data_IF_071548812690
#
_entry.id   IF_071548812690
#
_cell.length_a   1.000
_cell.length_b   1.000
_cell.length_c   1.000
_cell.angle_alpha   90.00
_cell.angle_beta   90.00
_cell.angle_gamma   90.00
#
_symmetry.space_group_name_H-M   'P 1'
#
loop_
_entity.id
_entity.type
_entity.pdbx_description
1 polymer ?
#
# COMPACT_ATOMS: atom_id res chain seq x y z
N UNK A 1 -0.64 13.83 -8.45
CA UNK A 1 -0.67 12.67 -8.69
C UNK A 1 -1.19 11.76 -7.59
N UNK A 2 -1.93 11.02 -8.35
CA UNK A 2 -2.86 9.51 -7.50
C UNK A 2 -2.23 8.16 -7.69
N UNK A 3 -1.61 8.04 -6.40
CA UNK A 3 -1.21 6.37 -6.14
C UNK A 3 -2.04 5.46 -5.80
N UNK A 4 -2.64 4.71 -6.13
CA UNK A 4 -3.31 3.24 -5.92
C UNK A 4 -2.46 2.30 -4.94
N UNK A 5 -2.40 1.69 -3.83
CA UNK A 5 -2.03 0.60 -3.28
C UNK A 5 -3.21 -0.49 -3.15
N UNK A 6 -2.74 -1.45 -3.73
CA UNK A 6 -3.45 -2.34 -4.24
C UNK A 6 -3.25 -3.76 -3.94
N UNK A 7 -4.56 -4.36 -2.83
CA UNK A 7 -4.34 -5.61 -3.04
C UNK A 7 -5.74 -6.27 -3.04
N UNK A 8 -5.48 -7.80 -2.49
CA UNK A 8 -6.75 -8.81 -2.70
C UNK A 8 -7.80 -8.33 -1.56
N UNK A 9 -8.11 -8.10 -0.33
CA UNK A 9 -8.66 -7.83 0.50
C UNK A 9 -9.45 -6.38 1.17
N UNK A 10 -8.12 -5.24 0.57
CA UNK A 10 -8.28 -4.07 1.06
C UNK A 10 -8.63 -3.87 2.61
N UNK A 11 -7.90 -5.12 3.41
CA UNK A 11 -8.41 -4.84 4.66
C UNK A 11 -7.46 -4.42 5.67
N UNK A 12 -5.97 -4.84 4.92
CA UNK A 12 -4.60 -4.75 6.07
C UNK A 12 -3.51 -3.88 5.10
N UNK A 13 -2.74 -4.57 4.58
CA UNK A 13 -1.53 -3.70 3.79
C UNK A 13 -1.62 -2.49 3.10
N UNK A 14 -3.12 -2.49 2.04
CA UNK A 14 -3.15 -1.74 1.47
C UNK A 14 -3.43 -0.21 2.07
N UNK A 15 -4.58 -0.52 3.04
CA UNK A 15 -4.39 0.47 4.05
C UNK A 15 -3.84 1.58 4.91
N UNK A 16 -2.89 0.62 5.44
CA UNK A 16 -1.55 1.02 5.83
C UNK A 16 -0.68 1.56 4.84
N UNK A 17 -0.77 1.13 3.95
CA UNK A 17 0.27 1.90 2.72
C UNK A 17 -0.60 3.39 2.11
N UNK A 18 -1.95 3.51 2.03
CA UNK A 18 -2.67 4.67 1.83
C UNK A 18 -2.55 5.61 3.02
N UNK A 19 -2.40 5.50 4.27
CA UNK A 19 -2.97 5.87 5.61
C UNK A 19 -1.41 6.60 5.82
N UNK A 20 -0.35 6.03 5.88
CA UNK A 20 1.10 6.17 6.19
C UNK A 20 2.11 6.98 5.25
N UNK A 21 0.82 7.01 3.69
CA UNK A 21 1.73 7.91 2.86
C UNK A 21 0.77 9.37 2.33
N UNK A 22 -0.51 9.12 2.69
CA UNK A 22 -1.09 10.49 3.47
C UNK A 22 -0.45 10.77 4.03
N UNK A 23 -0.11 10.62 5.45
CA UNK A 23 0.16 10.94 6.85
C UNK A 23 1.74 11.65 6.17
N UNK A 24 2.43 11.31 5.21
CA UNK A 24 3.74 12.00 4.72
C UNK A 24 3.63 13.17 3.58
N UNK A 25 2.70 12.73 3.01
CA UNK A 25 2.83 13.37 1.49
C UNK A 25 2.84 14.82 1.87
N UNK A 26 3.79 15.38 0.90
CA UNK A 26 3.93 16.52 0.43
C UNK A 26 2.67 16.87 -0.23
N UNK A 27 1.90 18.33 -0.48
CA UNK A 27 0.81 18.84 -1.11
C UNK A 27 1.11 18.28 -2.84
N UNK A 28 0.18 18.09 -3.27
CA UNK A 28 0.05 17.65 -4.83
C UNK A 28 0.26 15.98 -5.23
N UNK A 29 0.21 15.35 -4.30
CA UNK A 29 0.53 13.96 -4.18
C UNK A 29 -0.70 13.20 -3.14
N UNK A 30 -1.09 12.11 -3.55
CA UNK A 30 -2.02 11.14 -2.48
C UNK A 30 -2.24 10.18 -2.80
N UNK A 31 -2.45 9.23 -1.87
CA UNK A 31 -3.11 7.76 -1.95
C UNK A 31 -4.33 7.17 -2.26
N UNK A 32 -4.56 6.56 -2.45
CA UNK A 32 -5.98 5.89 -2.12
C UNK A 32 -5.18 4.17 -2.18
N UNK A 33 -6.37 3.33 -1.24
CA UNK A 33 -6.21 2.17 -1.67
C UNK A 33 -7.75 1.47 -2.07
N UNK A 34 -7.63 0.25 -2.97
CA UNK A 34 -8.14 -0.78 -3.18
C UNK A 34 -8.33 -2.61 -2.94
N UNK A 35 -9.25 -3.44 -3.04
CA UNK A 35 -9.13 -4.44 -3.53
C UNK A 35 -9.74 -5.41 -4.44
N UNK A 36 -9.08 -6.41 -5.30
CA UNK A 36 -9.45 -7.04 -5.56
C UNK A 36 -11.17 -7.73 -5.51
N UNK A 37 -11.07 -8.29 -4.05
CA UNK A 37 -12.23 -8.61 -3.34
C UNK A 37 -11.75 -8.36 -2.02
N UNK A 38 -12.34 -7.05 -2.23
CA UNK A 38 -12.90 -6.21 -0.82
C UNK A 38 -13.78 -6.82 0.04
N UNK A 39 -12.99 -6.90 1.61
CA UNK A 39 -13.85 -7.39 2.27
C UNK A 39 -15.19 -6.85 2.75
N UNK A 40 -14.71 -5.39 2.60
CA UNK A 40 -16.36 -4.36 3.06
C UNK A 40 -15.71 -3.82 4.60
N UNK A 41 -14.66 -4.66 5.30
CA UNK A 41 -14.08 -3.85 6.63
C UNK A 41 -12.64 -3.80 6.67
N UNK A 42 -12.05 -2.95 7.25
CA UNK A 42 -10.73 -2.69 7.70
C UNK A 42 -10.62 -3.67 8.53
N UNK A 43 -9.39 -4.31 8.75
CA UNK A 43 -9.02 -5.07 9.51
C UNK A 43 -8.35 -4.34 11.20
N UNK A 44 -9.01 -4.23 12.58
CA UNK A 44 -9.25 -3.77 13.44
C UNK A 44 -7.80 -3.47 14.05
N UNK A 45 -6.65 -4.44 13.73
CA UNK A 45 -5.51 -4.29 13.96
C UNK A 45 -4.49 -3.64 12.84
N UNK A 46 -5.07 -3.00 12.05
CA UNK A 46 -4.32 -2.30 11.37
C UNK A 46 -4.70 -0.87 11.49
N UNK A 47 -6.06 -1.21 12.15
CA UNK A 47 -6.90 1.14 12.40
C UNK A 47 -6.09 0.95 14.00
N UNK A 48 -5.98 0.14 14.84
CA UNK A 48 -4.67 -0.34 15.99
C UNK A 48 -3.64 0.25 15.56
N UNK A 49 -2.74 0.07 15.17
CA UNK A 49 -1.60 0.26 14.74
C UNK A 49 -1.34 1.55 13.86
N UNK A 50 -1.94 1.74 13.27
CA UNK A 50 -2.17 3.35 12.30
C UNK A 50 -1.99 4.26 13.81
N UNK A 51 -3.36 4.06 14.45
CA UNK A 51 -3.76 5.02 15.93
C UNK A 51 -2.20 4.69 16.77
N UNK A 52 -1.74 3.47 17.12
CA UNK A 52 -0.47 3.85 17.63
C UNK A 52 0.80 4.72 17.26
N UNK A 53 0.75 4.70 16.47
CA UNK A 53 1.65 5.68 14.77
C UNK A 53 1.52 7.50 15.08
N UNK A 54 0.03 7.21 15.43
CA UNK A 54 -0.18 8.59 15.27
C UNK A 54 -1.04 8.93 13.99
N UNK A 55 -1.50 8.46 13.35
CA UNK A 55 -2.17 8.41 12.10
C UNK A 55 -3.58 8.17 12.17
N UNK A 56 -4.57 9.09 11.94
CA UNK A 56 -5.40 8.93 11.96
C UNK A 56 -6.28 8.05 10.82
N UNK A 57 -6.98 6.70 11.05
CA UNK A 57 -7.95 5.98 10.52
C UNK A 57 -9.13 6.56 9.89
N UNK A 58 -10.01 6.85 10.65
CA UNK A 58 -11.42 7.50 10.49
C UNK A 58 -11.81 7.35 8.84
N UNK A 59 -10.81 7.71 8.22
CA UNK A 59 -11.55 8.05 6.46
C UNK A 59 -10.68 7.48 6.05
N UNK A 60 -11.00 5.74 6.31
CA UNK A 60 -10.22 4.85 5.02
C UNK A 60 -11.44 3.77 5.47
N UNK A 61 -11.64 3.10 4.21
CA UNK A 61 -12.76 2.33 4.52
C UNK A 61 -12.12 0.98 3.00
N UNK A 62 -12.88 0.11 3.26
CA UNK A 62 -12.65 -1.55 2.49
C UNK A 62 -13.45 -1.17 0.92
N UNK A 63 -12.81 -0.87 -0.22
CA UNK A 63 -13.44 -0.60 -1.27
C UNK A 63 -12.92 -1.44 -2.46
N UNK A 64 -13.52 -1.63 -3.84
CA UNK A 64 -13.36 -2.11 -4.70
C UNK A 64 -12.40 -1.33 -5.17
N UNK A 65 -11.53 -1.72 -7.00
CA UNK A 65 -11.13 -0.78 -7.71
C UNK A 65 -11.91 0.29 -8.27
N UNK A 66 -12.82 -0.48 -8.65
CA UNK A 66 -14.34 -0.31 -9.42
C UNK A 66 -14.70 1.15 -8.86
N UNK A 67 -14.68 1.33 -7.86
CA UNK A 67 -14.93 2.49 -7.34
C UNK A 67 -14.26 3.64 -7.10
N UNK A 68 -13.25 3.52 -7.54
CA UNK A 68 -12.05 4.40 -6.97
C UNK A 68 -12.37 5.86 -7.99
N UNK A 69 -12.68 7.25 -6.68
CA UNK A 69 -12.93 7.83 -7.12
C UNK A 69 -12.22 9.16 -8.44
N UNK A 70 -10.81 8.68 -8.62
CA UNK A 70 -9.82 9.38 -9.58
C UNK A 70 -9.11 7.99 -10.33
N UNK A 71 -8.55 8.25 -11.75
CA UNK A 71 -8.05 7.42 -12.22
C UNK A 71 -6.43 7.13 -11.72
N UNK A 72 -6.34 6.49 -11.01
CA UNK A 72 -4.45 6.63 -10.69
C UNK A 72 -3.46 6.72 -11.39
N UNK A 73 -2.37 7.15 -11.32
CA UNK A 73 -1.05 7.79 -12.22
C UNK A 73 -0.55 6.57 -11.78
N UNK A 74 -0.06 6.16 -10.65
CA UNK A 74 0.30 4.80 -10.68
C UNK A 74 -0.55 3.67 -9.72
N UNK A 75 0.10 2.79 -10.04
CA UNK A 75 -0.43 1.13 -9.25
C UNK A 75 0.43 0.50 -8.70
N UNK A 76 0.47 0.41 -7.50
CA UNK A 76 1.82 -0.58 -6.57
C UNK A 76 0.64 -1.55 -5.43
N UNK A 77 0.92 -2.83 -6.33
CA UNK A 77 0.68 -3.98 -5.73
C UNK A 77 1.34 -4.49 -4.53
N UNK A 78 0.91 -4.40 -3.31
CA UNK A 78 0.97 -5.01 -2.24
C UNK A 78 0.78 -6.35 -1.86
N UNK A 79 0.30 -7.35 -2.62
CA UNK A 79 0.27 -8.65 -1.70
C UNK A 79 1.84 -9.40 -1.89
N UNK A 80 1.76 -10.81 -1.63
CA UNK A 80 3.08 -11.22 -1.20
C UNK A 80 2.92 -12.40 -2.52
N UNK A 81 4.01 -12.04 -3.14
CA UNK A 81 4.72 -13.08 -4.46
C UNK A 81 4.26 -14.70 -3.87
N UNK A 82 5.16 -14.35 -2.18
CA UNK A 82 5.49 -15.55 -1.97
C UNK A 82 4.77 -16.58 -1.68
N UNK A 83 3.44 -15.48 -1.09
CA UNK A 83 2.53 -16.76 -0.67
C UNK A 83 1.43 -16.94 -1.85
N UNK A 84 1.71 -16.93 -3.23
CA UNK A 84 0.99 -17.75 -4.36
C UNK A 84 -0.29 -16.98 -4.79
N UNK A 85 0.03 -15.51 -4.13
CA UNK A 85 -1.39 -14.77 -3.78
C UNK A 85 -1.59 -14.15 -5.79
N UNK A 86 -2.24 -14.30 -6.31
CA UNK A 86 -2.76 -13.44 -7.64
C UNK A 86 -3.09 -12.33 -7.04
N UNK A 87 -1.72 -11.37 -7.84
CA UNK A 87 -1.94 -10.18 -7.96
C UNK A 87 -3.13 -9.64 -8.77
N UNK A 88 -3.79 -8.71 -8.45
CA UNK A 88 -4.85 -8.23 -9.31
C UNK A 88 -3.99 -7.31 -10.44
N UNK A 89 -4.95 -7.97 -11.90
CA UNK A 89 -4.31 -7.36 -12.89
C UNK A 89 -5.29 -5.59 -13.20
N UNK A 90 -5.19 -4.49 -12.63
CA UNK A 90 -5.57 -3.16 -13.20
C UNK A 90 -5.39 -3.57 -14.43
N UNK A 91 -6.08 -2.96 -15.52
CA UNK A 91 -6.30 -2.67 -17.00
C UNK A 91 -5.76 -1.13 -17.18
N UNK A 92 -5.75 -0.85 -16.28
CA UNK A 92 -5.72 1.15 -16.88
C UNK A 92 -4.12 1.05 -17.47
N UNK A 93 -4.09 2.39 -18.29
CA UNK A 93 -2.49 2.74 -18.98
C UNK A 93 -2.03 3.72 -17.77
N UNK A 94 -1.47 3.05 -16.74
CA UNK A 94 -0.44 3.11 -15.38
C UNK A 94 0.66 3.04 -15.54
N UNK A 95 1.34 3.47 -14.75
CA UNK A 95 2.69 3.03 -14.08
C UNK A 95 2.89 2.25 -12.96
N UNK A 96 3.38 1.06 -13.27
CA UNK A 96 3.54 -0.11 -12.12
C UNK A 96 4.18 -0.67 -11.20
N UNK A 97 4.01 -1.41 -10.34
CA UNK A 97 5.35 -1.65 -9.81
C UNK A 97 4.60 -2.84 -8.53
N UNK A 98 5.64 -3.45 -7.59
CA UNK A 98 5.39 -4.45 -6.85
C UNK A 98 5.99 -4.43 -5.56
N UNK A 99 5.28 -3.55 -4.49
CA UNK A 99 5.90 -4.11 -3.22
C UNK A 99 5.29 -5.24 -2.24
N UNK A 100 5.78 -6.06 -2.85
CA UNK A 100 5.24 -7.52 -1.60
C UNK A 100 5.40 -7.24 -0.38
N UNK A 101 4.71 -7.49 0.35
CA UNK A 101 4.52 -7.51 2.07
C UNK A 101 3.72 -8.35 2.28
N UNK A 102 4.18 -9.66 3.36
CA UNK A 102 3.12 -10.78 4.16
C UNK A 102 1.88 -10.22 4.47
N UNK A 103 1.30 -11.16 4.14
CA UNK A 103 -0.32 -11.45 4.58
C UNK A 103 -0.61 -10.84 6.44
N UNK A 104 -0.51 -9.76 7.02
CA UNK A 104 -0.55 -10.03 8.48
C UNK A 104 -1.40 -10.45 9.22
N UNK A 105 -2.49 -10.47 8.32
CA UNK A 105 -4.12 -11.33 8.43
C UNK A 105 -4.07 -12.70 8.65
N UNK A 106 -2.76 -13.73 8.12
CA UNK A 106 -2.75 -15.09 7.90
C UNK A 106 -1.99 -15.37 9.10
N UNK A 107 -1.08 -14.64 9.99
CA UNK A 107 -0.44 -14.77 10.75
C UNK A 107 -0.98 -15.45 11.74
N UNK A 108 -0.59 -16.80 12.54
CA UNK A 108 -1.16 -17.22 13.68
C UNK A 108 -0.25 -17.14 14.78
N UNK A 109 -0.17 -17.93 15.74
CA UNK A 109 0.02 -17.57 17.28
C UNK A 109 -0.69 -16.99 18.05
N UNK A 110 0.28 -16.57 18.94
CA UNK A 110 -0.29 -15.55 20.64
C UNK A 110 -0.83 -14.07 19.67
N UNK A 111 -1.39 -13.03 20.28
CA UNK A 111 -0.97 -12.03 20.16
C UNK A 111 -0.45 -10.76 19.77
N UNK A 112 0.79 -11.29 20.60
CA UNK A 112 2.29 -10.75 20.40
C UNK A 112 2.72 -11.07 18.87
N UNK A 113 3.01 -12.65 18.17
CA UNK A 113 3.46 -13.02 17.18
C UNK A 113 2.68 -12.13 16.06
N UNK A 114 1.37 -12.43 16.00
CA UNK A 114 0.37 -11.48 15.13
C UNK A 114 0.37 -9.48 15.08
N UNK A 115 0.67 -9.04 16.03
CA UNK A 115 1.05 -7.80 16.71
C UNK A 115 2.38 -7.69 15.70
N UNK A 116 3.30 -8.19 15.82
CA UNK A 116 4.36 -8.45 14.91
C UNK A 116 4.33 -8.20 13.66
N UNK A 117 3.73 -9.31 13.39
CA UNK A 117 3.25 -9.28 11.81
C UNK A 117 2.41 -7.85 11.17
N UNK A 118 1.67 -7.46 11.85
CA UNK A 118 1.36 -6.53 11.32
C UNK A 118 2.19 -5.10 11.44
N UNK A 119 3.33 -5.11 12.80
CA UNK A 119 4.30 -4.22 12.63
C UNK A 119 5.62 -4.11 11.75
N UNK A 120 5.56 -5.43 11.62
CA UNK A 120 6.71 -5.75 10.09
C UNK A 120 6.24 -5.32 9.01
N UNK A 121 4.82 -5.70 8.24
CA UNK A 121 4.27 -5.06 7.39
C UNK A 121 4.22 -3.38 7.16
N UNK A 122 3.72 -2.74 8.57
CA UNK A 122 4.51 -1.76 8.62
C UNK A 122 5.12 -0.89 8.15
N UNK A 123 6.50 -1.50 8.83
CA UNK A 123 7.73 -0.95 8.92
C UNK A 123 8.36 -0.97 7.00
N UNK A 124 8.05 -1.92 6.88
CA UNK A 124 8.08 -2.41 5.23
C UNK A 124 8.09 -1.47 4.13
N UNK A 125 6.34 -0.99 4.63
CA UNK A 125 5.50 0.00 3.64
C UNK A 125 5.71 1.11 3.88
N UNK A 126 6.05 1.64 5.15
CA UNK A 126 6.57 2.99 5.65
C UNK A 126 8.08 3.34 5.00
N UNK A 127 8.80 2.40 4.95
CA UNK A 127 10.20 2.60 4.42
C UNK A 127 10.65 2.53 2.71
N UNK A 128 9.59 1.80 2.04
CA UNK A 128 9.49 2.24 1.01
C UNK A 128 8.79 3.36 0.22
N UNK A 129 7.65 3.78 1.35
CA UNK A 129 7.07 5.01 0.95
C UNK A 129 8.23 6.57 1.29
N UNK A 130 8.98 6.61 2.29
CA UNK A 130 9.99 7.25 2.49
C UNK A 130 10.72 7.53 1.06
N UNK A 131 11.28 5.89 1.04
CA UNK A 131 12.34 6.06 -0.45
C UNK A 131 11.64 7.06 -1.42
N UNK A 132 9.98 6.65 -1.88
CA UNK A 132 9.26 7.36 -2.41
C UNK A 132 9.33 8.86 -2.60
N UNK A 133 9.04 8.79 -1.77
CA UNK A 133 8.26 10.76 -1.87
C UNK A 133 10.20 11.46 -1.35
N UNK A 134 11.06 10.70 -1.61
CA UNK A 134 12.22 11.40 -1.74
C UNK A 134 12.88 11.53 -2.87
N UNK A 135 12.19 10.59 -3.94
CA UNK A 135 12.56 10.85 -5.29
C UNK A 135 12.12 12.35 -6.23
N UNK A 136 13.60 12.61 -7.18
CA UNK A 136 13.65 13.45 -7.58
C UNK A 136 12.79 13.93 -8.75
N UNK A 137 11.99 15.34 -8.66
CA UNK A 137 11.53 15.68 -9.85
C UNK A 137 11.73 15.23 -10.88
N UNK A 138 12.64 15.24 -11.78
CA UNK A 138 13.47 14.37 -13.04
C UNK A 138 13.10 13.11 -13.40
N UNK A 139 13.11 12.39 -12.30
CA UNK A 139 12.29 10.66 -12.08
C UNK A 139 10.79 11.17 -12.04
N UNK A 140 10.54 11.59 -11.43
CA UNK A 140 9.20 11.68 -11.06
C UNK A 140 8.14 12.08 -12.38
N UNK A 141 8.81 12.64 -13.58
CA UNK A 141 8.57 13.83 -14.80
C UNK A 141 8.97 12.09 -15.85
N UNK A 142 9.44 11.30 -15.78
CA UNK A 142 9.87 10.29 -16.83
C UNK A 142 9.53 8.79 -16.54
N UNK A 143 8.59 8.11 -17.36
CA UNK A 143 7.72 7.49 -16.77
C UNK A 143 8.93 6.16 -16.55
N UNK A 144 9.44 5.79 -17.22
CA UNK A 144 11.03 4.74 -17.56
C UNK A 144 11.63 5.00 -16.07
N UNK A 145 12.07 5.75 -15.58
CA UNK A 145 12.95 6.12 -14.42
C UNK A 145 11.61 5.53 -13.80
N UNK A 146 11.06 6.34 -13.43
CA UNK A 146 9.98 6.27 -12.30
C UNK A 146 9.96 4.79 -11.91
N UNK A 147 9.73 4.06 -13.50
CA UNK A 147 8.83 2.43 -13.40
C UNK A 147 10.38 1.96 -12.23
N UNK A 148 11.45 1.89 -13.17
CA UNK A 148 12.67 1.56 -12.26
C UNK A 148 13.01 1.64 -11.45
N UNK A 149 12.78 2.87 -10.52
CA UNK A 149 12.55 3.15 -9.10
C UNK A 149 11.93 2.53 -8.23
N UNK A 150 10.39 2.82 -8.43
CA UNK A 150 9.58 1.60 -7.96
C UNK A 150 9.57 0.43 -7.74
N UNK A 151 10.40 -0.28 -8.36
CA UNK A 151 10.77 -1.38 -8.70
C UNK A 151 11.78 -1.79 -8.06
N UNK A 152 13.01 -0.92 -7.96
CA UNK A 152 13.78 -0.71 -6.87
C UNK A 152 13.69 -0.80 -5.25
N UNK A 153 12.63 0.21 -5.30
CA UNK A 153 12.00 0.65 -3.71
C UNK A 153 11.38 -1.06 -3.23
N UNK A 154 10.86 -1.46 -4.22
CA UNK A 154 10.27 -2.63 -4.19
C UNK A 154 10.98 -3.61 -3.55
N UNK A 155 12.34 -4.13 -3.65
CA UNK A 155 13.35 -4.76 -2.92
C UNK A 155 13.77 -4.10 -1.59
N UNK A 156 13.43 -2.87 -0.80
CA UNK A 156 14.28 -2.60 0.37
C UNK A 156 13.03 -3.46 1.25
N UNK A 157 14.04 -4.10 2.45
CA UNK A 157 13.71 -4.36 3.53
C UNK A 157 13.74 -4.06 4.62
#
# INVERSE_FOLDING_TARGET
>A
MNILFLCTGNSCRSILAEATFNALAPKGIHAMSAGSKPTGEVHPRSIALLKSKGISAECYYSKSWDTLPVVPDIVITVCGNAAGETCPAYLGNVIRAHWGVDDPAKATGTDDEINVSFENAYVILRKRIEAFLQLEVNVLTDKNKLTEQLNLIGQLV
#
